data_IF_193635821953
#
_entry.id   IF_193635821953
#
_cell.length_a   1.000
_cell.length_b   1.000
_cell.length_c   1.000
_cell.angle_alpha   90.00
_cell.angle_beta   90.00
_cell.angle_gamma   90.00
#
_symmetry.space_group_name_H-M   'P 1'
#
loop_
_entity.id
_entity.type
_entity.pdbx_description
1 polymer ?
#
# COMPACT_ATOMS: atom_id res chain seq x y z
N UNK A 1 1.22 -11.03 -3.30
CA UNK A 1 2.04 -11.83 -2.33
C UNK A 1 3.35 -11.67 -1.72
N UNK A 2 3.85 -11.29 -0.67
CA UNK A 2 5.56 -10.94 -0.26
C UNK A 2 6.30 -11.89 -0.63
N UNK A 3 6.88 -11.57 -0.93
CA UNK A 3 8.62 -12.05 -0.89
C UNK A 3 9.41 -11.35 -0.91
N UNK A 4 9.81 -9.82 -0.78
CA UNK A 4 10.77 -9.00 -1.29
C UNK A 4 11.01 -8.96 0.44
N UNK A 5 10.10 -8.48 1.54
CA UNK A 5 10.45 -8.20 2.82
C UNK A 5 10.75 -6.85 3.27
N UNK A 6 11.36 -5.97 2.39
CA UNK A 6 11.89 -5.25 2.77
C UNK A 6 11.08 -3.89 3.80
N UNK A 7 9.78 -4.10 3.72
CA UNK A 7 9.05 -3.20 4.65
C UNK A 7 8.30 -3.78 5.64
N UNK A 8 9.12 -5.15 6.13
CA UNK A 8 8.49 -5.74 7.56
C UNK A 8 8.50 -5.14 8.16
N UNK A 9 7.33 -5.56 9.39
CA UNK A 9 7.35 -4.82 10.68
C UNK A 9 8.09 -6.22 11.58
N UNK A 10 8.88 -5.60 12.33
CA UNK A 10 9.65 -5.96 13.92
C UNK A 10 8.47 -6.94 15.24
N UNK A 11 8.62 -8.04 14.94
CA UNK A 11 8.01 -8.19 16.35
C UNK A 11 8.64 -9.04 17.54
N UNK A 12 8.22 -9.15 18.68
CA UNK A 12 9.00 -10.26 19.47
C UNK A 12 8.13 -11.63 19.56
N UNK A 13 9.08 -12.52 19.33
CA UNK A 13 8.76 -14.28 19.25
C UNK A 13 8.77 -14.42 20.67
N UNK A 14 7.72 -15.75 20.90
CA UNK A 14 7.85 -16.07 21.83
C UNK A 14 8.83 -16.51 23.32
N UNK A 15 9.90 -16.43 22.18
CA UNK A 15 10.99 -17.07 22.76
C UNK A 15 11.43 -15.62 23.40
N UNK A 16 11.78 -14.48 23.15
CA UNK A 16 11.97 -13.24 23.43
C UNK A 16 12.74 -12.56 22.31
N UNK A 17 13.08 -13.06 20.92
CA UNK A 17 13.68 -12.47 19.92
C UNK A 17 12.98 -11.69 18.79
N UNK A 18 13.74 -10.88 18.19
CA UNK A 18 13.26 -10.49 17.35
C UNK A 18 12.90 -10.96 16.35
N UNK A 19 12.16 -11.51 15.70
CA UNK A 19 11.13 -11.78 14.39
C UNK A 19 10.69 -10.48 13.51
N UNK A 20 10.43 -10.92 12.07
CA UNK A 20 10.16 -10.49 11.05
C UNK A 20 8.68 -10.81 10.52
N UNK A 21 7.58 -9.59 10.23
CA UNK A 21 6.34 -10.90 9.98
C UNK A 21 6.03 -9.06 8.36
N UNK A 22 5.14 -9.59 7.46
CA UNK A 22 4.35 -8.87 6.98
C UNK A 22 2.93 -9.25 6.50
N UNK A 23 1.80 -8.12 6.58
CA UNK A 23 0.66 -8.43 6.55
C UNK A 23 0.77 -9.31 5.17
N UNK A 24 1.23 -8.89 4.30
CA UNK A 24 1.39 -9.14 2.56
C UNK A 24 1.58 -10.34 2.34
N UNK A 25 2.22 -11.38 2.73
CA UNK A 25 3.23 -12.60 2.85
C UNK A 25 1.83 -13.54 3.34
N UNK A 26 2.05 -14.88 3.02
CA UNK A 26 0.87 -15.80 2.71
C UNK A 26 0.03 -15.75 4.71
N UNK A 27 -1.02 -16.30 4.32
CA UNK A 27 -2.04 -15.75 5.66
C UNK A 27 -1.14 -16.66 6.64
N UNK A 28 -1.11 -17.96 6.23
CA UNK A 28 -0.36 -19.24 7.31
C UNK A 28 0.81 -18.57 7.64
N UNK A 29 1.87 -18.11 6.82
CA UNK A 29 3.01 -18.13 7.35
C UNK A 29 3.02 -16.55 8.43
N UNK A 30 2.16 -15.74 7.91
CA UNK A 30 1.55 -14.48 9.18
C UNK A 30 1.00 -14.84 10.56
N UNK A 31 0.00 -16.06 10.14
CA UNK A 31 -0.59 -16.42 11.91
C UNK A 31 0.78 -17.45 12.05
N UNK A 32 1.57 -18.21 11.58
CA UNK A 32 2.95 -18.89 12.51
C UNK A 32 3.69 -17.72 13.52
N UNK A 33 3.44 -16.48 12.45
CA UNK A 33 4.74 -14.99 13.55
C UNK A 33 3.67 -14.80 14.64
N UNK A 34 2.64 -14.55 15.08
CA UNK A 34 1.22 -14.68 15.62
C UNK A 34 0.96 -13.35 15.30
N UNK A 35 0.71 -13.03 14.32
CA UNK A 35 -0.35 -12.11 13.78
C UNK A 35 -1.67 -13.04 13.71
N UNK A 36 -2.99 -12.00 13.11
CA UNK A 36 -4.30 -12.20 12.80
C UNK A 36 -4.72 -12.27 11.91
N UNK A 37 -5.45 -12.90 11.29
CA UNK A 37 -6.56 -13.15 10.07
C UNK A 37 -6.85 -11.60 9.07
N UNK A 38 -7.14 -11.26 10.31
CA UNK A 38 -7.65 -9.43 9.85
C UNK A 38 -6.78 -8.70 9.65
N UNK A 39 -5.85 -8.89 10.81
CA UNK A 39 -4.77 -7.92 10.05
C UNK A 39 -4.37 -8.45 8.77
N UNK A 40 -4.42 -9.57 7.91
CA UNK A 40 -4.01 -10.08 6.69
C UNK A 40 -5.01 -9.38 5.31
N UNK A 41 -6.13 -9.21 5.71
CA UNK A 41 -7.60 -9.07 5.29
C UNK A 41 -7.61 -7.96 4.23
N UNK A 42 -7.60 -8.06 2.91
CA UNK A 42 -7.55 -6.80 1.55
C UNK A 42 -5.89 -6.33 1.46
N UNK A 43 -4.89 -7.04 2.24
CA UNK A 43 -3.47 -6.84 2.36
C UNK A 43 -3.07 -6.84 0.93
N UNK A 44 -1.91 -6.00 0.63
CA UNK A 44 -1.18 -5.99 -0.70
C UNK A 44 0.11 -5.63 0.03
N UNK A 45 1.20 -6.25 -0.69
CA UNK A 45 2.47 -5.98 -1.12
C UNK A 45 2.79 -4.96 -1.65
N UNK A 46 3.25 -4.24 -0.79
CA UNK A 46 3.66 -2.62 -0.86
C UNK A 46 5.09 -3.10 -1.60
N UNK A 47 5.92 -3.36 -1.31
CA UNK A 47 7.51 -3.73 -1.99
C UNK A 47 7.26 -4.47 -3.43
N UNK A 48 6.80 -5.45 -3.68
CA UNK A 48 6.62 -5.85 -5.09
C UNK A 48 5.91 -4.88 -5.98
N UNK A 49 4.76 -4.23 -5.69
CA UNK A 49 4.27 -3.30 -6.27
C UNK A 49 4.88 -1.87 -6.62
N UNK A 50 5.94 -1.72 -5.64
CA UNK A 50 6.66 -0.46 -5.57
C UNK A 50 8.14 -0.77 -6.71
N UNK A 51 8.30 -2.02 -6.33
CA UNK A 51 9.60 -2.28 -7.03
C UNK A 51 8.72 -2.58 -8.82
N UNK A 52 7.24 -3.18 -9.23
CA UNK A 52 6.24 -2.83 -10.44
C UNK A 52 6.49 -1.23 -11.00
N UNK A 53 6.25 -0.28 -9.69
CA UNK A 53 5.72 0.85 -10.01
C UNK A 53 7.60 1.55 -11.18
N UNK A 54 8.46 1.10 -10.95
CA UNK A 54 10.03 0.95 -11.71
C UNK A 54 10.37 0.09 -12.60
N UNK A 55 9.47 -0.71 -13.20
CA UNK A 55 9.39 -1.71 -14.30
C UNK A 55 10.62 -2.99 -13.57
N UNK A 56 10.65 -2.50 -12.18
CA UNK A 56 11.11 -3.96 -11.81
C UNK A 56 9.99 -5.46 -11.39
N UNK A 57 8.91 -5.79 -11.86
CA UNK A 57 7.84 -6.90 -11.63
C UNK A 57 8.33 -7.93 -11.54
N UNK A 58 8.27 -8.63 -9.48
CA UNK A 58 8.66 -9.89 -9.39
C UNK A 58 7.60 -10.93 -10.11
N UNK A 59 8.13 -11.60 -11.06
CA UNK A 59 7.65 -13.09 -11.56
C UNK A 59 7.34 -14.42 -10.33
N UNK A 60 6.40 -14.88 -10.97
CA UNK A 60 5.66 -15.49 -10.08
C UNK A 60 5.53 -17.34 -10.87
N UNK A 61 5.84 -18.15 -10.49
CA UNK A 61 5.34 -19.45 -11.39
C UNK A 61 3.67 -19.23 -11.74
N UNK A 62 3.28 -19.98 -13.08
CA UNK A 62 2.72 -19.60 -13.87
C UNK A 62 2.53 -18.35 -14.76
N UNK A 63 3.65 -17.79 -14.64
CA UNK A 63 3.71 -16.53 -15.68
C UNK A 63 3.02 -15.66 -14.96
N UNK A 64 2.42 -15.45 -13.92
CA UNK A 64 2.00 -14.24 -12.77
C UNK A 64 3.20 -13.10 -12.54
N UNK A 65 2.97 -11.84 -12.90
CA UNK A 65 3.56 -10.79 -13.33
C UNK A 65 2.90 -9.24 -12.20
N UNK A 66 3.81 -9.24 -11.01
CA UNK A 66 3.53 -8.47 -10.47
C UNK A 66 2.89 -7.42 -10.73
N UNK A 67 1.74 -6.58 -10.18
CA UNK A 67 1.30 -5.13 -11.00
C UNK A 67 2.09 -3.92 -10.41
N UNK A 68 2.19 -2.89 -10.74
CA UNK A 68 2.27 -1.65 -10.21
C UNK A 68 1.28 -1.07 -9.14
N UNK A 69 1.45 -0.59 -8.18
CA UNK A 69 0.72 0.19 -7.24
C UNK A 69 -0.30 1.48 -7.75
N UNK A 70 -0.95 2.07 -7.18
CA UNK A 70 -1.50 3.20 -7.28
C UNK A 70 -2.12 3.17 -6.08
N UNK A 71 -1.35 4.39 -5.21
CA UNK A 71 -1.98 5.01 -4.18
C UNK A 71 -2.99 6.18 -4.52
N UNK A 72 -4.03 6.59 -3.88
CA UNK A 72 -4.91 8.30 -3.98
C UNK A 72 -3.66 9.15 -3.00
N UNK A 73 -3.35 8.70 -2.01
CA UNK A 73 -2.80 9.45 -0.84
C UNK A 73 -4.16 9.46 -0.17
N UNK A 74 -3.96 10.73 0.78
CA UNK A 74 -5.33 11.07 1.63
C UNK A 74 -5.76 12.54 1.33
N UNK A 75 -5.34 12.95 0.20
CA UNK A 75 -5.87 14.09 -0.74
C UNK A 75 -7.00 13.90 -1.60
N UNK A 76 -7.82 12.64 -1.69
CA UNK A 76 -9.26 12.34 -2.33
C UNK A 76 -10.45 13.03 -1.66
N UNK A 77 -10.56 14.04 -0.87
CA UNK A 77 -11.47 14.73 -0.47
C UNK A 77 -10.96 15.79 -1.01
N UNK A 78 -9.86 16.66 -1.10
CA UNK A 78 -9.27 17.88 -1.90
C UNK A 78 -10.06 17.66 -3.25
N UNK A 79 -9.78 16.82 -3.97
CA UNK A 79 -10.28 16.55 -5.34
C UNK A 79 -11.74 16.24 -5.42
N UNK A 80 -12.23 16.04 -4.60
CA UNK A 80 -14.47 15.83 -4.30
C UNK A 80 -14.78 17.42 -4.04
N UNK A 81 -14.09 18.33 -3.35
CA UNK A 81 -13.96 19.32 -2.95
C UNK A 81 -14.09 20.36 -4.06
N UNK A 82 -12.58 20.25 -4.69
CA UNK A 82 -12.43 21.09 -6.49
C UNK A 82 -13.84 20.06 -7.58
N UNK A 83 -13.58 18.98 -7.77
CA UNK A 83 -14.76 18.79 -8.21
C UNK A 83 -16.57 19.18 -8.29
N UNK A 84 -16.38 19.59 -7.02
CA UNK A 84 -17.50 20.33 -6.44
C UNK A 84 -19.15 19.34 -7.11
N UNK A 85 -19.92 19.62 -6.91
CA UNK A 85 -21.06 19.59 -7.69
C UNK A 85 -21.52 19.54 -9.14
N UNK A 86 -21.18 18.21 -9.98
CA UNK A 86 -21.57 18.52 -10.92
C UNK A 86 -20.48 17.20 -11.85
N UNK A 87 -19.04 17.71 -11.08
CA UNK A 87 -17.81 16.93 -11.67
C UNK A 87 -16.88 17.99 -12.71
N UNK A 88 -17.16 19.42 -12.79
CA UNK A 88 -16.43 20.18 -13.11
C UNK A 88 -15.15 20.18 -13.14
N UNK A 89 -14.42 19.83 -14.58
CA UNK A 89 -12.84 20.06 -14.57
C UNK A 89 -12.27 20.91 -13.33
N UNK A 90 -11.46 20.97 -12.75
CA UNK A 90 -10.77 22.03 -12.11
C UNK A 90 -9.56 22.53 -12.75
N UNK A 91 -9.25 23.53 -12.69
CA UNK A 91 -7.87 24.41 -13.32
C UNK A 91 -6.15 24.54 -11.97
N UNK A 92 -5.18 24.63 -13.02
CA UNK A 92 -4.24 24.36 -11.79
C UNK A 92 -4.06 25.39 -10.90
N UNK A 93 -4.56 26.64 -11.13
CA UNK A 93 -5.01 28.24 -10.25
C UNK A 93 -6.10 27.42 -9.16
N UNK A 94 -7.25 27.23 -9.34
CA UNK A 94 -7.93 26.98 -8.38
C UNK A 94 -7.67 25.45 -7.49
N UNK A 95 -6.40 24.41 -8.18
CA UNK A 95 -6.29 23.91 -6.86
C UNK A 95 -4.77 24.52 -5.89
N UNK A 96 -4.21 25.79 -6.28
CA UNK A 96 -3.28 26.51 -5.99
C UNK A 96 -3.98 27.35 -4.73
N UNK A 97 -4.99 27.88 -5.18
CA UNK A 97 -5.37 28.84 -4.23
C UNK A 97 -6.42 27.92 -3.18
N UNK A 98 -6.89 26.45 -2.92
CA UNK A 98 -7.20 25.77 -2.33
C UNK A 98 -6.50 25.47 -1.83
N UNK A 99 -4.95 25.09 -1.95
CA UNK A 99 -3.41 24.56 -1.35
C UNK A 99 -3.63 25.55 -0.18
N UNK A 100 -3.16 26.99 -0.28
CA UNK A 100 -3.02 27.95 0.08
C UNK A 100 -4.04 28.60 1.05
N UNK A 101 -5.49 28.50 0.84
CA UNK A 101 -6.51 28.60 1.63
C UNK A 101 -6.24 27.44 3.26
N UNK A 102 -5.85 26.59 3.06
CA UNK A 102 -5.55 25.90 4.63
C UNK A 102 -4.16 26.16 4.99
N UNK A 103 -4.44 27.49 5.37
CA UNK A 103 -2.82 27.85 5.92
C UNK A 103 -3.57 28.44 7.24
#
# INVERSE_FOLDING_TARGET
MCNLGYLRTTYLTPTGELGYRCAGEPVAAFLQKGGTPEETEGRKCLCNGLLANIGLPQQRPGGYREKPLVTLGEGVEAVRQLLGEGRKPYTAAEVIDYLLAEG
#
